data_IF_518023294798
#
_entry.id   IF_518023294798
#
_cell.length_a   1.000
_cell.length_b   1.000
_cell.length_c   1.000
_cell.angle_alpha   90.00
_cell.angle_beta   90.00
_cell.angle_gamma   90.00
#
_symmetry.space_group_name_H-M   'P 1'
#
loop_
_entity.id
_entity.type
_entity.pdbx_description
1 polymer ?
#
# COMPACT_ATOMS: atom_id res chain seq x y z
N UNK A 1 35.53 29.65 25.03
CA UNK A 1 35.64 27.91 24.45
C UNK A 1 34.51 27.44 24.72
N UNK A 2 33.19 27.91 25.22
CA UNK A 2 32.46 26.52 25.66
C UNK A 2 31.16 26.47 25.07
N UNK A 3 30.99 26.97 23.57
CA UNK A 3 29.87 26.84 22.94
C UNK A 3 29.40 25.82 21.53
N UNK A 4 30.58 25.32 21.51
CA UNK A 4 31.20 24.19 20.65
C UNK A 4 30.09 22.53 20.92
N UNK A 5 30.18 22.51 22.17
CA UNK A 5 29.39 21.09 22.66
C UNK A 5 28.05 20.77 22.67
N UNK A 6 26.88 21.92 22.17
CA UNK A 6 25.54 21.61 22.09
C UNK A 6 24.93 21.84 20.30
N UNK A 7 25.95 21.16 19.83
CA UNK A 7 25.76 21.28 18.07
C UNK A 7 25.45 19.79 17.20
N UNK A 8 25.96 18.82 18.41
CA UNK A 8 26.05 17.29 18.10
C UNK A 8 25.29 16.76 18.20
N UNK A 9 23.86 17.01 18.99
CA UNK A 9 23.17 16.52 19.59
C UNK A 9 21.90 16.14 18.42
N UNK A 10 21.77 16.57 17.71
CA UNK A 10 20.51 16.41 16.86
C UNK A 10 20.82 15.33 15.23
N UNK A 11 21.29 14.87 15.46
CA UNK A 11 21.75 13.86 14.33
C UNK A 11 20.84 12.42 14.58
N UNK A 12 20.87 12.49 15.23
CA UNK A 12 20.18 10.90 15.85
C UNK A 12 18.49 11.08 15.05
N UNK A 13 18.05 11.33 13.90
CA UNK A 13 16.83 10.84 13.21
C UNK A 13 17.24 9.59 12.63
N UNK A 14 17.23 8.77 13.56
CA UNK A 14 16.74 7.08 13.95
C UNK A 14 15.48 6.99 12.75
N UNK A 15 16.02 6.20 11.64
CA UNK A 15 14.74 5.63 10.94
C UNK A 15 13.55 4.97 11.44
N UNK A 16 12.51 5.54 11.51
CA UNK A 16 11.46 4.94 13.11
C UNK A 16 11.06 3.95 12.17
N UNK A 17 10.97 2.46 12.67
CA UNK A 17 10.26 1.48 12.22
C UNK A 17 8.81 1.64 12.21
N UNK A 18 8.01 0.63 11.58
CA UNK A 18 6.37 0.99 11.33
C UNK A 18 5.95 0.61 12.85
N UNK A 19 6.83 -0.52 13.51
CA UNK A 19 6.61 -1.18 14.73
C UNK A 19 7.18 -1.04 15.92
N UNK A 20 7.05 -0.89 16.91
CA UNK A 20 7.52 -0.54 18.06
C UNK A 20 8.99 -1.40 18.23
N UNK A 21 9.83 -0.90 18.67
CA UNK A 21 11.66 -1.51 18.42
C UNK A 21 11.69 -2.83 19.38
N UNK A 22 10.61 -3.26 20.51
CA UNK A 22 10.72 -4.14 21.68
C UNK A 22 10.14 -5.37 20.42
N UNK A 23 9.08 -4.79 19.90
CA UNK A 23 8.55 -6.32 19.28
C UNK A 23 9.46 -6.40 17.94
N UNK A 24 9.94 -5.39 17.46
CA UNK A 24 11.22 -6.03 16.00
C UNK A 24 12.29 -6.88 16.44
N UNK A 25 12.58 -6.59 17.92
CA UNK A 25 13.95 -7.49 18.63
C UNK A 25 13.73 -8.97 18.44
N UNK A 26 12.22 -9.31 18.19
CA UNK A 26 12.13 -10.88 18.42
C UNK A 26 11.54 -11.02 17.25
N UNK A 27 11.79 -10.48 16.49
CA UNK A 27 11.41 -10.73 14.56
C UNK A 27 12.90 -11.26 13.95
N UNK A 28 12.91 -12.15 12.69
CA UNK A 28 14.03 -12.64 12.51
C UNK A 28 14.17 -12.10 11.27
N UNK A 29 14.73 -10.84 10.92
CA UNK A 29 14.69 -9.65 9.79
C UNK A 29 15.21 -10.49 8.16
N UNK A 30 16.55 -11.27 8.77
CA UNK A 30 17.00 -11.64 8.02
C UNK A 30 15.91 -12.99 7.03
N UNK A 31 15.10 -13.70 7.19
CA UNK A 31 14.49 -14.69 6.62
C UNK A 31 13.32 -13.11 6.08
N UNK A 32 13.26 -13.17 4.69
CA UNK A 32 12.94 -13.08 3.57
C UNK A 32 11.20 -13.24 3.05
N UNK A 33 10.58 -12.64 2.29
CA UNK A 33 9.58 -13.15 1.37
C UNK A 33 9.83 -14.33 0.75
N UNK A 34 11.08 -13.80 -0.03
CA UNK A 34 11.66 -14.95 -1.13
C UNK A 34 12.29 -16.07 -0.77
N UNK A 35 12.81 -16.38 0.65
CA UNK A 35 13.30 -17.18 1.81
C UNK A 35 11.71 -18.64 1.91
N UNK A 36 10.50 -17.47 2.69
CA UNK A 36 9.52 -18.14 2.29
C UNK A 36 8.53 -18.49 1.46
N UNK A 37 8.56 -17.95 0.48
CA UNK A 37 8.41 -18.47 -0.78
C UNK A 37 9.49 -20.07 -0.97
N UNK A 38 10.26 -19.95 -1.28
CA UNK A 38 11.13 -21.16 -1.56
C UNK A 38 11.04 -22.03 -1.12
N UNK A 39 11.10 -22.09 0.74
CA UNK A 39 11.12 -23.06 1.55
C UNK A 39 9.90 -22.92 2.48
N UNK A 40 8.80 -22.84 2.64
CA UNK A 40 7.87 -21.89 3.68
C UNK A 40 8.19 -22.99 4.59
N UNK A 41 8.10 -24.40 5.08
CA UNK A 41 8.54 -25.61 5.46
C UNK A 41 9.80 -25.32 6.56
N UNK A 42 10.94 -25.08 6.15
CA UNK A 42 12.09 -24.56 6.64
C UNK A 42 11.97 -23.32 7.90
N UNK A 43 10.80 -22.88 7.91
CA UNK A 43 10.76 -21.55 8.66
C UNK A 43 9.20 -21.41 9.37
N UNK A 44 8.77 -22.88 9.54
CA UNK A 44 7.76 -23.12 10.45
C UNK A 44 8.19 -22.69 11.98
N UNK A 45 7.22 -21.97 12.22
CA UNK A 45 7.22 -21.52 14.01
C UNK A 45 8.73 -20.09 13.65
N UNK A 46 9.08 -19.70 12.71
CA UNK A 46 9.88 -18.62 12.68
C UNK A 46 8.93 -17.12 12.63
N UNK A 47 9.40 -16.24 13.84
CA UNK A 47 8.65 -15.01 13.65
C UNK A 47 9.54 -13.83 12.73
N UNK A 48 8.65 -13.29 11.55
CA UNK A 48 8.82 -12.97 10.71
C UNK A 48 8.41 -11.33 10.32
N UNK A 49 8.54 -10.41 9.65
CA UNK A 49 8.06 -9.63 8.99
C UNK A 49 7.80 -9.42 7.81
N UNK A 50 6.67 -9.18 7.16
CA UNK A 50 6.00 -9.09 5.86
C UNK A 50 5.15 -8.03 5.49
N UNK A 51 5.59 -7.46 4.24
CA UNK A 51 4.31 -6.21 3.69
C UNK A 51 4.53 -6.60 1.94
N UNK A 52 3.42 -6.34 1.89
CA UNK A 52 2.91 -6.11 0.28
C UNK A 52 1.58 -4.97 -0.06
N UNK A 53 1.47 -5.14 -1.82
CA UNK A 53 -0.42 -5.29 -2.14
C UNK A 53 -1.44 -5.83 -1.37
N UNK A 54 -2.60 -5.53 -1.03
CA UNK A 54 -3.13 -6.97 -0.33
C UNK A 54 -4.22 -7.04 -1.88
N UNK A 55 -4.10 -8.27 -2.36
CA UNK A 55 -5.08 -8.81 -3.04
C UNK A 55 -6.67 -9.27 -3.09
N UNK A 56 -6.97 -9.81 -1.80
CA UNK A 56 -8.33 -10.04 -0.74
C UNK A 56 -8.08 -10.04 0.25
N UNK A 57 -9.28 -9.45 1.25
CA UNK A 57 -9.40 -9.82 2.61
C UNK A 57 -11.15 -10.60 2.50
N UNK A 58 -11.03 -11.37 3.31
CA UNK A 58 -11.75 -12.52 3.50
C UNK A 58 -12.16 -12.74 5.20
N UNK A 59 -12.68 -11.73 5.94
CA UNK A 59 -13.15 -12.39 7.25
C UNK A 59 -14.36 -13.89 7.33
N UNK A 60 -13.27 -14.45 7.99
CA UNK A 60 -13.91 -15.79 8.23
C UNK A 60 -15.08 -16.32 9.88
N UNK A 61 -15.33 -16.88 10.03
CA UNK A 61 -15.60 -16.83 11.55
C UNK A 61 -14.33 -17.49 12.57
N UNK A 62 -14.29 -16.84 13.35
CA UNK A 62 -12.76 -16.10 13.74
C UNK A 62 -11.31 -16.04 13.65
N UNK A 63 -11.63 -15.70 12.43
CA UNK A 63 -10.64 -14.96 11.70
C UNK A 63 -10.61 -14.24 10.50
N UNK A 64 -9.70 -13.47 9.75
CA UNK A 64 -9.82 -12.54 8.94
C UNK A 64 -8.57 -13.19 8.08
N UNK A 65 -8.49 -13.67 7.08
CA UNK A 65 -7.85 -14.08 5.49
C UNK A 65 -7.07 -13.12 5.04
N UNK A 66 -5.91 -12.55 4.53
CA UNK A 66 -5.39 -11.33 3.66
C UNK A 66 -4.62 -12.53 2.94
N UNK A 67 -5.43 -12.36 1.48
CA UNK A 67 -4.09 -12.45 0.22
C UNK A 67 -3.18 -11.57 0.09
N UNK A 68 -1.91 -11.28 0.03
CA UNK A 68 -1.00 -10.17 0.40
C UNK A 68 -0.37 -10.88 -0.92
N UNK A 69 0.07 -9.88 -2.30
CA UNK A 69 1.51 -10.11 -3.06
C UNK A 69 2.47 -9.26 -2.68
N UNK A 70 3.11 -9.90 -1.62
CA UNK A 70 4.28 -9.88 -1.31
C UNK A 70 5.26 -8.40 -1.96
N UNK A 71 6.16 -7.83 -0.90
CA UNK A 71 7.30 -6.76 -1.63
C UNK A 71 8.28 -6.54 -0.53
N UNK A 72 9.52 -6.59 -1.24
CA UNK A 72 10.58 -6.46 -0.57
C UNK A 72 10.04 -4.89 0.68
N UNK A 73 10.54 -4.94 1.75
CA UNK A 73 10.51 -3.96 3.04
C UNK A 73 11.22 -2.93 2.86
N UNK A 74 11.32 -1.39 2.64
CA UNK A 74 12.10 -0.64 3.05
C UNK A 74 12.54 -0.17 4.40
N UNK A 75 13.81 0.33 4.82
CA UNK A 75 14.28 0.43 6.23
C UNK A 75 13.00 1.04 7.00
N UNK A 76 12.06 1.73 7.00
CA UNK A 76 10.64 2.22 7.57
C UNK A 76 9.70 0.91 7.80
N UNK A 77 10.40 -0.08 7.00
CA UNK A 77 9.36 -1.40 6.90
C UNK A 77 8.11 -1.09 6.15
N UNK A 78 8.24 -0.22 5.28
CA UNK A 78 6.81 0.21 4.33
C UNK A 78 7.25 -0.65 3.30
N UNK A 79 6.65 -1.56 2.40
CA UNK A 79 6.46 -2.05 1.46
C UNK A 79 6.95 -1.44 0.15
N UNK A 80 7.84 -1.91 -0.90
CA UNK A 80 8.23 -1.07 -1.82
C UNK A 80 7.21 -1.34 -2.86
N UNK A 81 7.35 0.09 -3.38
CA UNK A 81 5.95 0.10 -4.67
C UNK A 81 7.16 -0.38 -6.02
N UNK A 82 6.79 -1.19 -6.70
CA UNK A 82 7.80 -2.33 -7.65
C UNK A 82 6.89 -2.83 -8.37
N UNK A 83 7.58 -3.37 -9.37
CA UNK A 83 6.49 -4.34 -10.66
C UNK A 83 7.54 -5.58 -10.08
N UNK A 84 8.38 -6.13 -9.17
CA UNK A 84 8.76 -7.20 -8.40
C UNK A 84 8.30 -7.40 -7.28
N UNK A 85 8.21 -9.08 -7.47
CA UNK A 85 7.40 -9.41 -5.67
C UNK A 85 7.93 -10.83 -6.13
N UNK A 86 8.19 -11.21 -4.69
CA UNK A 86 8.49 -12.59 -4.22
C UNK A 86 7.50 -13.88 -3.99
N UNK A 87 6.16 -13.32 -4.37
CA UNK A 87 5.15 -14.08 -4.37
C UNK A 87 4.01 -13.66 -3.89
N UNK A 88 2.81 -14.98 -3.72
CA UNK A 88 1.87 -14.59 -2.73
C UNK A 88 1.94 -15.19 -1.20
N UNK A 89 1.12 -14.44 -0.25
CA UNK A 89 1.59 -15.14 1.20
C UNK A 89 0.07 -15.18 1.34
N UNK A 90 -0.71 -15.62 2.51
CA UNK A 90 -1.78 -15.54 3.38
C UNK A 90 -1.09 -15.13 4.62
N UNK A 91 -2.23 -14.90 5.06
CA UNK A 91 -2.36 -13.96 6.48
C UNK A 91 -3.31 -14.10 7.17
N UNK A 92 -3.00 -14.52 8.46
CA UNK A 92 -4.46 -14.87 9.47
C UNK A 92 -4.16 -14.17 10.52
N UNK A 93 -4.97 -13.30 10.78
CA UNK A 93 -5.57 -12.50 12.06
C UNK A 93 -6.83 -13.22 12.70
N UNK A 94 -6.21 -12.99 14.15
CA UNK A 94 -7.88 -13.52 15.00
C UNK A 94 -8.47 -12.30 15.31
N UNK A 95 -8.28 -10.99 14.34
CA UNK A 95 -8.95 -9.79 14.76
C UNK A 95 -9.88 -9.42 13.72
N UNK A 96 -10.94 -9.55 13.84
CA UNK A 96 -11.51 -8.75 12.48
C UNK A 96 -11.15 -7.34 11.87
N UNK A 97 -10.72 -7.31 10.47
CA UNK A 97 -10.44 -6.72 9.63
C UNK A 97 -11.58 -6.55 8.82
N UNK A 98 -11.88 -4.89 8.49
CA UNK A 98 -12.98 -5.09 8.07
C UNK A 98 -12.50 -4.41 6.33
N UNK A 99 -12.74 -5.44 5.24
CA UNK A 99 -12.68 -5.49 3.60
C UNK A 99 -12.28 -3.94 3.47
N UNK A 100 -13.33 -3.38 3.58
CA UNK A 100 -13.32 -1.89 3.04
C UNK A 100 -12.56 -0.84 3.30
N UNK A 101 -11.76 -1.34 4.52
CA UNK A 101 -10.41 -0.76 5.31
C UNK A 101 -9.17 -1.40 4.75
N UNK A 102 -9.58 -2.44 5.16
CA UNK A 102 -8.38 -3.60 3.85
C UNK A 102 -8.45 -3.60 2.29
N UNK A 103 -9.18 -2.77 2.14
CA UNK A 103 -9.24 -3.33 0.39
C UNK A 103 -7.95 -3.46 -0.31
N UNK A 104 -8.58 -4.33 -1.87
CA UNK A 104 -7.32 -4.52 -2.37
C UNK A 104 -6.89 -3.54 -3.24
N UNK A 105 -5.07 -3.61 -3.48
CA UNK A 105 -4.24 -2.64 -3.36
C UNK A 105 -4.25 -1.64 -2.46
N UNK A 106 -4.48 -1.61 -0.96
CA UNK A 106 -4.05 -0.68 0.07
C UNK A 106 -2.50 -1.84 0.35
N UNK A 107 -1.81 -1.33 0.68
CA UNK A 107 -0.51 -1.52 1.14
C UNK A 107 -0.24 -1.87 2.93
N UNK A 108 -0.01 -3.14 3.01
CA UNK A 108 0.22 -3.45 4.54
C UNK A 108 2.01 -4.20 4.56
N UNK A 109 1.66 -3.86 6.17
CA UNK A 109 3.36 -4.69 6.33
C UNK A 109 2.77 -5.63 7.99
N UNK A 110 3.15 -6.74 8.55
CA UNK A 110 2.24 -7.46 8.98
C UNK A 110 3.41 -8.11 9.58
N UNK A 111 3.77 -8.29 11.57
CA UNK A 111 4.77 -9.22 11.81
C UNK A 111 3.79 -10.57 12.37
N UNK A 112 4.58 -11.70 12.58
CA UNK A 112 3.80 -12.72 12.65
C UNK A 112 4.56 -13.95 12.40
N UNK A 113 3.62 -15.19 13.20
CA UNK A 113 4.63 -16.30 13.05
C UNK A 113 4.19 -17.06 11.71
N UNK A 114 5.24 -17.89 11.18
CA UNK A 114 5.34 -18.80 9.80
C UNK A 114 4.62 -19.96 10.52
N UNK A 115 2.85 -20.55 10.69
CA UNK A 115 2.16 -21.49 10.79
C UNK A 115 2.25 -22.59 9.59
N UNK A 116 2.69 -22.58 8.38
CA UNK A 116 2.80 -23.56 7.67
C UNK A 116 2.54 -23.02 6.30
N UNK A 117 1.72 -24.04 5.37
CA UNK A 117 1.87 -23.68 3.97
C UNK A 117 0.19 -24.14 3.51
N UNK A 118 -0.13 -23.82 2.65
CA UNK A 118 -1.32 -24.32 2.27
C UNK A 118 -0.93 -24.24 0.46
N UNK A 119 -1.67 -25.12 -0.23
CA UNK A 119 -2.12 -25.20 -1.63
C UNK A 119 -2.96 -24.82 -2.39
N UNK A 120 -2.75 -23.83 -2.86
CA UNK A 120 -4.14 -23.10 -3.24
C UNK A 120 -4.09 -22.67 -4.86
N UNK A 121 -4.97 -22.88 -5.87
CA UNK A 121 -4.67 -22.27 -7.20
C UNK A 121 -4.88 -20.74 -7.44
N UNK A 122 -3.55 -20.12 -8.56
CA UNK A 122 -3.93 -18.99 -9.25
C UNK A 122 -4.08 -19.15 -10.02
N UNK A 123 -5.02 -18.51 -10.73
CA UNK A 123 -6.38 -18.84 -12.11
C UNK A 123 -5.81 -20.75 -11.83
N UNK A 124 -5.58 -21.75 -12.79
CA UNK A 124 -5.71 -22.31 -12.77
C UNK A 124 -4.40 -23.68 -12.43
N UNK A 125 -3.24 -22.87 -12.07
CA UNK A 125 -1.90 -23.17 -11.48
C UNK A 125 -2.21 -23.57 -10.14
N UNK A 126 -1.19 -24.57 -9.59
CA UNK A 126 -1.25 -24.95 -8.17
C UNK A 126 -0.15 -23.94 -7.88
N UNK A 127 -0.77 -23.04 -6.74
CA UNK A 127 0.21 -22.42 -5.90
C UNK A 127 0.65 -22.51 -4.49
N UNK A 128 1.53 -23.20 -3.73
CA UNK A 128 2.18 -22.69 -2.51
C UNK A 128 1.94 -21.32 -1.79
N UNK A 129 1.12 -21.39 -0.67
CA UNK A 129 0.72 -20.20 -0.03
C UNK A 129 2.09 -20.08 1.70
N UNK A 130 3.01 -19.53 1.42
CA UNK A 130 2.94 -19.45 3.27
C UNK A 130 2.21 -18.86 3.96
N UNK A 131 1.68 -19.39 4.94
CA UNK A 131 0.47 -19.23 6.16
C UNK A 131 1.38 -18.52 6.97
N UNK A 132 1.70 -17.03 7.57
CA UNK A 132 1.68 -16.44 8.75
C UNK A 132 0.57 -15.90 9.17
N UNK A 133 0.28 -16.36 10.55
CA UNK A 133 -0.39 -15.73 11.90
C UNK A 133 0.26 -14.46 12.58
N UNK A 134 -0.63 -13.61 11.74
CA UNK A 134 -0.64 -12.28 12.64
C UNK A 134 -0.78 -11.83 13.61
N UNK A 135 0.87 -11.59 14.45
CA UNK A 135 0.22 -11.10 15.92
C UNK A 135 0.31 -9.11 15.49
N UNK A 136 0.89 -8.67 14.72
CA UNK A 136 0.45 -6.88 14.37
C UNK A 136 0.58 -6.63 13.12
N UNK A 137 -0.59 -6.14 12.78
CA UNK A 137 -0.71 -5.08 11.22
C UNK A 137 -1.24 -3.58 11.47
N UNK A 138 0.05 -3.15 10.37
CA UNK A 138 0.11 -1.81 10.45
C UNK A 138 -0.51 -1.63 8.82
N UNK A 139 -1.19 -0.71 8.64
CA UNK A 139 -1.94 -0.13 7.12
C UNK A 139 -1.21 1.17 6.74
N UNK A 140 -0.49 1.08 5.63
CA UNK A 140 -0.10 2.22 4.93
C UNK A 140 -1.23 3.22 4.57
N UNK A 141 -0.69 4.76 5.26
CA UNK A 141 -1.71 5.95 4.09
C UNK A 141 -1.62 5.64 2.80
N UNK A 142 -3.12 5.57 1.98
CA UNK A 142 -3.17 5.30 0.38
C UNK A 142 -2.36 6.63 0.18
N UNK A 143 -1.48 6.93 -0.90
CA UNK A 143 -1.05 7.69 -1.34
C UNK A 143 -2.21 8.24 -2.55
N UNK A 144 -2.81 8.78 -1.99
CA UNK A 144 -3.93 9.94 -2.81
C UNK A 144 -3.17 10.30 -4.11
N UNK A 145 -2.75 10.15 -5.20
CA UNK A 145 -2.08 10.87 -6.39
C UNK A 145 -3.05 12.06 -6.18
N UNK A 146 -1.80 13.06 -6.01
CA UNK A 146 -2.59 14.25 -5.58
C UNK A 146 -1.99 14.28 -7.46
N UNK A 147 -3.50 14.32 -8.09
CA UNK A 147 -3.15 15.14 -9.51
C UNK A 147 -3.14 16.47 -9.35
N UNK A 148 -2.03 17.18 -8.94
CA UNK A 148 -2.29 18.39 -9.05
C UNK A 148 -2.81 18.74 -10.05
N UNK A 149 -3.55 19.66 -10.71
CA UNK A 149 -4.32 19.80 -12.02
C UNK A 149 -2.80 20.47 -12.98
N UNK A 150 -1.91 20.35 -13.21
CA UNK A 150 -1.15 21.04 -13.38
C UNK A 150 -1.75 21.36 -14.87
N UNK A 151 -2.30 22.90 -14.47
CA UNK A 151 -2.33 23.35 -16.25
C UNK A 151 -1.85 24.16 -16.88
N UNK A 152 -1.07 23.13 -17.81
CA UNK A 152 0.42 24.07 -18.27
C UNK A 152 -0.05 25.46 -19.00
N UNK A 153 -1.44 26.19 -18.89
CA UNK A 153 -1.68 27.19 -19.60
C UNK A 153 -2.73 27.87 -18.54
N UNK A 154 -2.62 28.16 -17.32
CA UNK A 154 -3.12 29.52 -16.35
C UNK A 154 -4.59 29.01 -16.56
N UNK A 155 -5.47 28.19 -16.68
CA UNK A 155 -6.58 27.95 -16.42
C UNK A 155 -6.89 27.58 -14.85
N UNK A 156 -7.50 28.90 -14.38
CA UNK A 156 -8.18 28.68 -13.25
C UNK A 156 -9.24 27.70 -13.05
N UNK A 157 -9.52 26.84 -11.84
CA UNK A 157 -10.51 25.97 -11.71
C UNK A 157 -11.92 26.94 -12.17
N UNK A 158 -11.97 27.91 -12.18
CA UNK A 158 -13.28 28.06 -12.49
C UNK A 158 -13.61 28.35 -14.49
N UNK A 159 -14.01 27.20 -14.65
CA UNK A 159 -14.42 26.95 -15.95
C UNK A 159 -15.16 28.05 -16.51
N UNK A 160 -15.38 28.08 -17.86
CA UNK A 160 -16.23 29.35 -18.88
C UNK A 160 -17.52 29.23 -18.73
N UNK A 161 -18.36 28.46 -17.53
CA UNK A 161 -19.56 28.39 -16.97
C UNK A 161 -20.01 28.53 -15.17
N UNK A 162 -18.60 29.80 -14.96
CA UNK A 162 -18.87 30.16 -14.04
C UNK A 162 -20.10 31.26 -14.26
N UNK A 163 -21.17 31.22 -13.70
CA UNK A 163 -22.27 32.06 -13.50
C UNK A 163 -22.15 33.53 -12.97
N UNK A 164 -21.28 33.52 -12.19
CA UNK A 164 -21.16 34.60 -11.75
C UNK A 164 -20.00 36.04 -12.31
N UNK A 165 -18.97 35.42 -13.34
CA UNK A 165 -18.56 36.01 -14.21
C UNK A 165 -19.30 36.76 -15.43
N UNK A 166 -19.82 37.87 -14.73
CA UNK A 166 -20.10 38.56 -15.76
C UNK A 166 -18.88 39.70 -16.11
N UNK A 167 -17.97 39.69 -16.52
CA UNK A 167 -16.66 40.46 -16.79
C UNK A 167 -17.04 41.50 -18.36
N UNK A 168 -17.07 42.39 -18.61
CA UNK A 168 -17.47 43.92 -19.02
C UNK A 168 -16.77 43.26 -20.82
N UNK A 169 -15.79 42.30 -20.65
CA UNK A 169 -14.65 41.97 -21.72
C UNK A 169 -14.62 41.03 -22.62
N UNK A 170 -15.86 40.06 -22.71
CA UNK A 170 -15.70 39.17 -23.38
C UNK A 170 -15.88 38.66 -24.85
N UNK A 171 -14.83 39.63 -25.61
CA UNK A 171 -14.70 38.98 -27.04
C UNK A 171 -14.64 37.65 -27.30
N UNK A 172 -15.24 36.94 -27.13
CA UNK A 172 -15.01 35.43 -27.49
C UNK A 172 -15.72 35.27 -29.03
N UNK A 173 -14.82 33.79 -30.06
CA UNK A 173 -15.48 34.04 -31.66
C UNK A 173 -16.85 33.44 -31.56
N UNK A 174 -17.79 33.73 -32.02
CA UNK A 174 -19.35 33.36 -32.33
C UNK A 174 -18.61 32.20 -32.86
N UNK A 175 -19.03 31.09 -32.44
CA UNK A 175 -19.30 29.73 -33.20
C UNK A 175 -20.92 29.80 -33.45
N UNK A 176 -21.22 30.06 -35.04
CA UNK A 176 -22.84 29.78 -35.60
C UNK A 176 -22.77 28.52 -35.48
N UNK A 177 -23.52 27.79 -34.90
CA UNK A 177 -24.40 26.05 -35.06
C UNK A 177 -25.13 26.60 -35.85
N UNK A 178 -25.07 25.73 -37.39
CA UNK A 178 -25.82 25.86 -38.49
C UNK A 178 -26.68 24.53 -37.59
N UNK A 179 -28.34 24.49 -37.75
CA UNK A 179 -28.59 23.58 -37.56
C UNK A 179 -28.96 22.39 -38.59
N UNK A 180 -28.23 21.30 -38.51
CA UNK A 180 -28.83 20.08 -39.58
C UNK A 180 -30.44 19.63 -39.94
N UNK A 181 -30.54 20.30 -41.08
CA UNK A 181 -31.75 20.09 -41.65
C UNK A 181 -31.79 18.71 -42.32
N UNK A 182 -32.96 17.84 -41.96
CA UNK A 182 -33.22 16.87 -42.48
C UNK A 182 -33.77 17.06 -43.77
N UNK A 183 -33.13 15.63 -44.29
CA UNK A 183 -34.02 15.18 -45.70
C UNK A 183 -33.28 13.78 -46.21
N UNK A 184 -34.51 13.34 -46.09
CA UNK A 184 -35.45 11.91 -46.61
C UNK A 184 -34.25 10.70 -46.36
#
# INVERSE_FOLDING_TARGET
MRWLGLALAVLLGGCASAFPGEVMRTVDTRISADDLRRDPTAYKGARVIVGGDILSTQPKPGETEIELLARRLRDDDSPERSDRSPGRLLLRSADFLDPAVYAPGRLISAIGTVSGVEERKVGELPYRYPVIAVERIRLWPQEVAQYGAYYPWGVWPYGPYDPYYFGPYSFGPRYRFAPYGWWW
#
